data_IF_604906336712
#
_entry.id   IF_604906336712
#
_cell.length_a   1.000
_cell.length_b   1.000
_cell.length_c   1.000
_cell.angle_alpha   90.00
_cell.angle_beta   90.00
_cell.angle_gamma   90.00
#
_symmetry.space_group_name_H-M   'P 1'
#
loop_
_entity.id
_entity.type
_entity.pdbx_description
1 polymer ?
#
# COMPACT_ATOMS: atom_id res chain seq x y z
N UNK A 1 -18.50 -10.18 18.50
CA UNK A 1 -19.65 -10.07 16.81
C UNK A 1 -18.30 -9.83 16.15
N UNK A 2 -18.14 -10.79 15.39
CA UNK A 2 -17.48 -10.96 14.18
C UNK A 2 -17.61 -10.22 13.22
N UNK A 3 -17.24 -9.07 12.52
CA UNK A 3 -17.45 -8.45 10.98
C UNK A 3 -16.71 -9.14 10.21
N UNK A 4 -16.75 -10.36 9.39
CA UNK A 4 -16.48 -11.07 8.71
C UNK A 4 -17.33 -10.04 6.98
N UNK A 5 -16.15 -9.03 6.67
CA UNK A 5 -16.89 -8.45 5.86
C UNK A 5 -16.19 -9.16 3.93
N UNK A 6 -16.62 -10.01 3.98
CA UNK A 6 -16.88 -10.46 2.98
C UNK A 6 -16.69 -9.75 1.51
N UNK A 7 -15.49 -8.74 1.14
CA UNK A 7 -15.61 -8.29 -0.15
C UNK A 7 -15.18 -8.89 -1.01
N UNK A 8 -16.74 -8.86 -1.76
CA UNK A 8 -16.91 -9.96 -3.08
C UNK A 8 -16.25 -9.24 -3.92
N UNK A 9 -14.85 -9.29 -4.36
CA UNK A 9 -14.21 -9.40 -5.59
C UNK A 9 -14.28 -10.46 -6.95
N UNK A 10 -15.01 -9.71 -8.03
CA UNK A 10 -14.87 -10.82 -9.16
C UNK A 10 -13.96 -11.22 -9.47
N UNK A 11 -13.41 -12.98 -8.90
CA UNK A 11 -12.26 -13.64 -9.54
C UNK A 11 -11.87 -13.91 -10.74
N UNK A 12 -11.40 -11.94 -11.72
CA UNK A 12 -10.64 -12.92 -12.90
C UNK A 12 -9.23 -12.91 -12.07
N UNK A 13 -8.65 -14.02 -12.02
CA UNK A 13 -7.21 -14.96 -11.71
C UNK A 13 -6.22 -13.44 -12.45
N UNK A 14 -6.05 -12.58 -11.65
CA UNK A 14 -4.48 -11.71 -12.22
C UNK A 14 -3.83 -12.96 -11.22
N UNK A 15 -2.90 -13.51 -12.82
CA UNK A 15 -1.93 -14.78 -12.52
C UNK A 15 -0.38 -13.35 -12.14
N UNK A 16 -1.00 -12.77 -10.50
CA UNK A 16 0.34 -11.86 -9.83
C UNK A 16 1.33 -12.66 -9.66
N UNK A 17 1.86 -13.90 -10.31
CA UNK A 17 3.03 -14.22 -9.83
C UNK A 17 4.03 -13.54 -10.20
N UNK A 18 4.08 -11.94 -10.58
CA UNK A 18 5.62 -11.57 -9.66
C UNK A 18 5.00 -11.16 -8.44
N UNK A 19 6.14 -11.84 -7.65
CA UNK A 19 6.87 -11.58 -6.12
C UNK A 19 7.05 -10.12 -6.39
N UNK A 20 5.36 -9.29 -5.64
CA UNK A 20 5.66 -7.99 -5.19
C UNK A 20 5.63 -7.86 -4.06
N UNK A 21 7.03 -7.91 -3.40
CA UNK A 21 7.43 -7.84 -1.72
C UNK A 21 6.78 -6.69 -1.36
N UNK A 22 5.71 -5.82 -2.23
CA UNK A 22 5.70 -4.58 -1.44
C UNK A 22 4.14 -4.21 -2.17
N UNK A 23 3.41 -4.16 -1.75
CA UNK A 23 1.73 -4.03 -2.22
C UNK A 23 1.39 -2.29 -1.20
N UNK A 24 0.90 -1.33 -1.98
CA UNK A 24 0.38 0.02 -1.21
C UNK A 24 -1.01 -0.02 -1.28
N UNK A 25 -2.29 0.48 -0.71
CA UNK A 25 -3.35 0.99 -0.48
C UNK A 25 -3.77 2.01 0.03
N UNK A 26 -4.98 2.20 -0.51
CA UNK A 26 -5.51 3.44 0.77
C UNK A 26 -6.80 2.81 0.84
N UNK A 27 -7.09 3.25 2.61
CA UNK A 27 -7.82 3.11 3.26
C UNK A 27 -9.00 4.31 3.61
N UNK A 28 -9.46 4.93 3.12
CA UNK A 28 -10.84 5.68 3.43
C UNK A 28 -12.28 5.99 3.63
N UNK A 29 -12.98 6.77 4.59
CA UNK A 29 -14.41 6.76 4.52
C UNK A 29 -14.64 8.19 4.03
N UNK A 30 -14.26 8.45 3.21
CA UNK A 30 -14.06 9.97 2.67
C UNK A 30 -13.56 11.40 3.88
N UNK A 31 -13.58 10.67 4.72
CA UNK A 31 -13.31 12.07 6.03
C UNK A 31 -12.03 11.85 6.35
N UNK A 32 -11.45 10.32 6.74
CA UNK A 32 -10.08 10.39 7.38
C UNK A 32 -9.49 9.15 5.93
N UNK A 33 -8.41 9.25 5.59
CA UNK A 33 -7.43 9.13 4.75
C UNK A 33 -5.94 8.20 5.66
N UNK A 34 -6.19 6.90 5.10
CA UNK A 34 -5.29 6.19 6.05
C UNK A 34 -4.17 5.40 4.34
N UNK A 35 -3.28 5.69 4.35
CA UNK A 35 -2.11 5.26 3.52
C UNK A 35 -1.67 3.60 4.04
N UNK A 36 -1.60 2.64 3.74
CA UNK A 36 -1.38 1.24 3.67
C UNK A 36 -0.27 1.03 3.00
N UNK A 37 0.95 0.10 3.54
CA UNK A 37 1.88 -0.50 2.79
C UNK A 37 1.90 -2.04 3.46
N UNK A 38 1.22 -3.21 2.05
CA UNK A 38 1.80 -4.57 2.58
C UNK A 38 3.06 -4.91 2.20
N UNK A 39 3.47 -5.57 2.89
CA UNK A 39 5.24 -6.85 2.47
C UNK A 39 4.75 -7.86 3.11
N UNK A 40 5.43 -8.75 2.23
CA UNK A 40 5.94 -10.40 2.70
C UNK A 40 7.11 -10.14 3.99
N UNK A 41 6.83 -10.92 5.21
CA UNK A 41 7.87 -10.89 6.08
C UNK A 41 8.63 -11.76 5.28
N UNK A 42 9.66 -12.75 5.88
CA UNK A 42 10.69 -13.38 5.76
C UNK A 42 10.13 -15.21 5.98
N UNK A 43 8.76 -15.35 6.56
CA UNK A 43 7.83 -16.02 6.57
C UNK A 43 7.14 -16.41 5.33
N UNK A 44 7.26 -15.77 4.51
CA UNK A 44 6.27 -15.75 3.31
C UNK A 44 4.68 -14.73 3.71
N UNK A 45 4.54 -14.56 4.85
CA UNK A 45 3.53 -14.24 5.51
C UNK A 45 3.11 -12.06 5.33
N UNK A 46 1.98 -11.98 4.84
CA UNK A 46 1.73 -10.56 4.47
C UNK A 46 1.34 -9.79 6.15
N UNK A 47 2.70 -8.76 6.02
CA UNK A 47 2.84 -7.89 7.29
C UNK A 47 1.90 -6.36 6.34
N UNK A 48 1.41 -5.63 7.71
CA UNK A 48 0.59 -4.30 7.18
C UNK A 48 0.98 -3.30 8.15
N UNK A 49 1.60 -2.07 7.51
CA UNK A 49 1.96 -0.64 7.91
C UNK A 49 0.56 -0.46 7.27
N UNK A 50 0.00 0.74 8.65
CA UNK A 50 -1.04 1.82 8.64
C UNK A 50 -0.42 3.20 8.63
N UNK A 51 -0.59 4.28 8.21
CA UNK A 51 0.11 5.56 8.81
C UNK A 51 -0.89 6.21 9.31
N UNK A 52 -0.68 7.25 10.28
CA UNK A 52 -1.67 8.23 10.89
C UNK A 52 -2.91 8.54 9.69
N UNK A 53 -4.32 8.73 9.89
CA UNK A 53 -4.69 9.53 9.53
C UNK A 53 -4.54 10.74 9.13
N UNK A 54 -4.86 11.15 8.11
CA UNK A 54 -5.12 12.42 7.67
C UNK A 54 -6.91 13.10 7.82
N UNK A 55 -7.02 13.69 8.29
CA UNK A 55 -8.72 13.98 8.71
C UNK A 55 -8.80 15.46 7.46
N UNK A 56 -9.46 14.97 6.46
CA UNK A 56 -10.51 15.71 5.66
C UNK A 56 -11.90 16.72 5.99
N UNK A 57 -12.21 17.79 6.27
CA UNK A 57 -13.55 18.15 6.95
C UNK A 57 -13.80 19.33 6.10
N UNK A 58 -14.90 19.03 5.71
CA UNK A 58 -15.14 20.38 4.61
C UNK A 58 -15.37 21.75 4.71
N UNK A 59 -14.81 22.41 4.67
CA UNK A 59 -14.88 24.33 5.23
C UNK A 59 -13.91 24.29 6.20
N UNK A 60 -12.91 23.54 6.05
CA UNK A 60 -12.01 23.61 7.42
C UNK A 60 -11.19 24.54 6.57
N UNK A 61 -10.34 25.53 7.34
CA UNK A 61 -9.97 26.69 6.84
C UNK A 61 -8.41 25.81 6.48
N UNK A 62 -7.88 25.45 7.03
CA UNK A 62 -6.61 24.27 6.57
C UNK A 62 -7.00 22.76 4.75
N UNK A 63 -8.48 22.96 4.86
CA UNK A 63 -8.48 21.98 3.96
C UNK A 63 -7.93 22.15 2.39
N UNK A 64 -7.41 23.45 1.87
CA UNK A 64 -6.24 23.24 0.71
C UNK A 64 -5.08 22.36 1.06
N UNK A 65 -4.26 22.79 2.88
CA UNK A 65 -2.83 22.00 2.43
C UNK A 65 -3.38 20.89 2.90
N UNK A 66 -4.25 20.17 3.65
CA UNK A 66 -4.78 18.77 3.77
C UNK A 66 -4.85 18.46 3.18
N UNK A 67 -5.75 18.16 1.65
CA UNK A 67 -6.05 17.93 0.62
C UNK A 67 -5.02 17.80 -0.40
N UNK A 68 -4.00 18.66 -0.54
CA UNK A 68 -2.25 19.01 -1.01
C UNK A 68 -1.66 17.73 -0.20
N UNK A 69 -1.63 17.45 1.07
CA UNK A 69 -1.24 16.15 2.00
C UNK A 69 -1.45 15.24 1.07
N UNK A 70 -2.32 14.93 0.85
CA UNK A 70 -3.41 13.83 0.23
C UNK A 70 -2.71 13.24 -1.19
N UNK A 71 -3.22 13.97 -2.05
CA UNK A 71 -2.67 13.99 -3.09
C UNK A 71 -1.03 13.92 -3.24
N UNK A 72 0.04 15.02 -2.46
CA UNK A 72 1.54 14.63 -2.67
C UNK A 72 1.45 13.13 -2.36
N UNK A 73 0.45 12.20 -1.23
CA UNK A 73 1.12 10.63 -0.83
C UNK A 73 0.87 10.07 -1.79
N UNK A 74 -0.10 10.43 -2.60
CA UNK A 74 -0.91 9.59 -3.73
C UNK A 74 -0.05 9.37 -4.70
N UNK A 75 0.63 10.75 -5.66
CA UNK A 75 1.68 10.47 -5.92
C UNK A 75 2.82 9.94 -6.07
N UNK A 76 3.47 10.10 -4.79
CA UNK A 76 4.36 9.34 -4.27
C UNK A 76 4.08 8.12 -3.76
N UNK A 77 2.85 7.14 -3.78
CA UNK A 77 2.46 5.99 -4.01
C UNK A 77 2.70 5.46 -5.48
N UNK A 78 2.28 6.07 -6.37
CA UNK A 78 2.34 5.96 -7.71
C UNK A 78 3.55 5.60 -8.31
N UNK A 79 4.82 6.70 -7.75
CA UNK A 79 5.99 6.80 -8.10
C UNK A 79 6.50 5.66 -7.91
N UNK A 80 6.49 4.77 -6.18
CA UNK A 80 6.92 4.04 -5.73
C UNK A 80 6.85 2.92 -6.35
N UNK A 81 5.51 2.72 -6.73
CA UNK A 81 4.81 1.76 -7.64
C UNK A 81 5.47 1.14 -8.86
N UNK A 82 6.28 2.18 -9.35
CA UNK A 82 6.72 2.27 -10.65
C UNK A 82 8.09 2.13 -10.70
N UNK A 83 8.80 1.97 -9.68
CA UNK A 83 10.11 1.66 -9.17
C UNK A 83 10.29 0.30 -9.45
N UNK A 84 11.40 -0.26 -10.36
CA UNK A 84 11.71 -1.14 -10.31
C UNK A 84 12.22 -2.25 -8.72
N UNK A 85 11.83 -3.45 -8.93
CA UNK A 85 12.28 -3.97 -7.93
C UNK A 85 13.77 -4.27 -7.86
N UNK A 86 14.63 -4.01 -7.07
CA UNK A 86 15.92 -4.51 -7.44
C UNK A 86 16.19 -5.71 -7.33
N UNK A 87 16.48 -6.32 -8.31
CA UNK A 87 16.77 -7.74 -7.81
C UNK A 87 18.20 -8.03 -7.34
N UNK A 88 18.54 -7.67 -5.69
CA UNK A 88 19.27 -7.87 -5.02
C UNK A 88 19.47 -9.32 -4.33
N UNK A 89 19.58 -10.56 -5.42
CA UNK A 89 19.38 -11.91 -4.89
C UNK A 89 20.03 -12.73 -6.00
N UNK A 90 21.48 -12.96 -6.15
CA UNK A 90 22.45 -13.65 -6.61
C UNK A 90 24.02 -13.01 -6.81
N UNK A 91 25.31 -13.83 -6.27
CA UNK A 91 25.07 -15.02 -5.67
C UNK A 91 25.90 -15.20 -4.84
N UNK A 92 26.07 -15.84 -3.45
CA UNK A 92 27.01 -16.55 -2.77
C UNK A 92 27.64 -17.39 -3.75
N UNK A 93 28.92 -17.30 -4.06
CA UNK A 93 29.81 -18.59 -4.69
C UNK A 93 30.28 -19.54 -4.23
N UNK A 94 29.30 -20.88 -4.75
CA UNK A 94 30.02 -21.83 -4.31
C UNK A 94 31.11 -21.98 -4.84
N UNK A 95 32.44 -22.11 -3.98
CA UNK A 95 33.67 -23.06 -4.44
C UNK A 95 33.56 -24.12 -5.28
N UNK A 96 33.96 -24.87 -5.60
CA UNK A 96 34.38 -26.07 -6.30
C UNK A 96 35.62 -26.62 -6.66
#
# INVERSE_FOLDING_TARGET
MESTLSCKHKADKIDNRQDVDRVFGIVTDASEWYFMECSLDNEGKPSFKLSEPVTIVYKDDNLQAKVKKVLGHIVWILEEAQKPVDASQSGVKRDR
#
